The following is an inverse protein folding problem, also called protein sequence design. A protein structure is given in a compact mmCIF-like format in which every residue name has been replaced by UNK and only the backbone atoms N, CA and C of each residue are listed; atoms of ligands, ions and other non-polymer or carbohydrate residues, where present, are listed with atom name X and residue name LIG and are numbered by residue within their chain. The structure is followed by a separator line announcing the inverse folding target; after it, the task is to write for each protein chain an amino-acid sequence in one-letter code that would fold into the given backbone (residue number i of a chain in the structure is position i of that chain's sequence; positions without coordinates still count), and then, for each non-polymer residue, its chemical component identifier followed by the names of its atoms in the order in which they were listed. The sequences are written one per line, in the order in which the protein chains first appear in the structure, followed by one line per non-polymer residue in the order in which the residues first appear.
data_IF_889423662390
#
_entry.id   IF_889423662390
#
_cell.length_a   1.000
_cell.length_b   1.000
_cell.length_c   1.000
_cell.angle_alpha   90.00
_cell.angle_beta   90.00
_cell.angle_gamma   90.00
#
_symmetry.space_group_name_H-M   'P 1'
#
loop_
_entity.id
_entity.type
_entity.pdbx_description
1 polymer ?
#
# COMPACT_ATOMS: atom_id res chain seq x y z
N UNK A 1 -20.10 15.57 9.77
CA UNK A 1 -19.02 15.91 11.08
C UNK A 1 -18.63 14.61 11.83
N UNK A 2 -17.37 14.54 11.85
CA UNK A 2 -16.73 13.02 12.81
C UNK A 2 -17.69 13.45 14.44
N UNK A 3 -17.44 12.11 14.36
CA UNK A 3 -17.67 12.36 16.01
C UNK A 3 -16.42 12.44 16.88
N UNK A 4 -16.67 12.78 17.89
CA UNK A 4 -15.14 12.85 19.21
C UNK A 4 -14.52 11.88 19.37
N UNK A 5 -14.90 10.64 18.99
CA UNK A 5 -14.57 8.99 19.16
C UNK A 5 -13.62 8.93 17.71
N UNK A 6 -14.22 9.61 16.71
CA UNK A 6 -13.60 9.37 15.13
C UNK A 6 -12.57 9.93 15.36
N UNK A 7 -12.29 11.41 15.42
CA UNK A 7 -11.16 12.52 15.35
C UNK A 7 -10.40 12.06 16.92
N UNK A 8 -10.17 11.17 17.83
CA UNK A 8 -9.26 10.50 18.49
C UNK A 8 -8.74 9.74 18.11
N UNK A 9 -9.12 8.90 17.23
CA UNK A 9 -9.19 7.08 16.27
C UNK A 9 -8.39 7.97 15.53
N UNK A 10 -8.15 8.91 14.74
CA UNK A 10 -7.43 9.66 13.54
C UNK A 10 -6.30 9.88 13.82
N UNK A 11 -6.29 11.00 15.35
CA UNK A 11 -4.96 11.62 15.96
C UNK A 11 -4.41 10.77 16.35
N UNK A 12 -4.71 9.47 16.79
CA UNK A 12 -3.73 7.76 17.15
C UNK A 12 -2.68 7.43 15.62
N UNK A 13 -3.66 6.97 14.99
CA UNK A 13 -3.36 6.59 13.96
C UNK A 13 -2.15 7.55 12.91
N UNK A 14 -2.52 8.94 12.87
CA UNK A 14 -2.21 9.87 12.54
C UNK A 14 -0.17 10.37 13.13
N UNK A 15 -1.02 10.06 14.92
CA UNK A 15 0.85 9.76 15.51
C UNK A 15 1.02 8.46 15.46
N UNK A 16 0.74 8.00 14.86
CA UNK A 16 1.52 6.09 14.92
C UNK A 16 2.51 6.52 13.48
N UNK A 17 1.36 6.95 12.28
CA UNK A 17 2.34 7.10 10.76
C UNK A 17 3.62 8.55 11.09
N UNK A 18 3.35 9.29 12.18
CA UNK A 18 4.56 9.98 11.88
C UNK A 18 5.84 9.11 12.92
N UNK A 19 5.60 8.77 13.48
CA UNK A 19 6.32 7.98 14.47
C UNK A 19 7.34 7.74 13.51
N UNK A 20 6.44 6.47 12.76
CA UNK A 20 6.96 5.44 12.29
C UNK A 20 8.08 6.61 11.06
N UNK A 21 7.59 7.55 9.95
CA UNK A 21 8.22 8.33 9.75
C UNK A 21 9.33 9.37 9.66
N UNK A 22 9.47 9.20 10.90
CA UNK A 22 10.48 9.88 11.82
C UNK A 22 11.14 9.20 11.91
N UNK A 23 10.82 7.97 12.82
CA UNK A 23 12.26 7.33 13.37
C UNK A 23 12.51 6.02 12.34
N UNK A 24 12.06 5.29 12.19
CA UNK A 24 11.99 4.42 11.16
C UNK A 24 12.80 4.64 9.69
N UNK A 25 12.42 5.71 8.95
CA UNK A 25 12.42 5.89 7.70
C UNK A 25 14.03 6.44 7.76
N UNK A 26 14.60 6.24 8.63
CA UNK A 26 16.11 6.44 8.34
C UNK A 26 17.15 5.11 8.40
N UNK A 27 16.26 4.14 9.05
CA UNK A 27 16.66 2.74 8.94
C UNK A 27 16.62 2.15 7.86
N UNK A 28 18.51 0.89 7.38
CA UNK A 28 18.28 0.16 6.21
C UNK A 28 17.06 -0.62 5.99
N UNK A 29 16.41 -0.98 7.25
CA UNK A 29 15.97 -2.39 6.68
C UNK A 29 14.94 -2.10 8.25
N UNK A 30 13.50 -2.68 8.21
CA UNK A 30 13.09 -2.81 9.36
C UNK A 30 11.63 -3.86 9.34
N UNK A 31 11.33 -4.21 10.37
CA UNK A 31 10.81 -5.36 10.31
C UNK A 31 9.28 -5.37 9.38
N UNK A 32 9.24 -6.95 8.70
CA UNK A 32 8.08 -6.47 7.92
C UNK A 32 6.61 -6.13 8.64
N UNK A 33 7.14 -7.05 9.80
CA UNK A 33 5.55 -6.50 10.94
C UNK A 33 5.51 -4.81 11.75
N UNK A 34 6.60 -4.48 11.15
CA UNK A 34 6.41 -3.23 11.24
C UNK A 34 5.84 -1.96 10.27
N UNK A 35 6.53 -2.79 9.03
CA UNK A 35 6.18 -2.18 8.10
C UNK A 35 4.48 -2.48 7.69
N UNK A 36 4.08 -3.56 7.98
CA UNK A 36 2.54 -3.46 7.82
C UNK A 36 2.19 -3.20 9.23
N UNK A 37 2.24 -2.66 10.53
CA UNK A 37 1.28 -1.89 11.01
C UNK A 37 1.58 -0.40 10.60
N UNK A 38 2.52 -0.21 9.93
CA UNK A 38 2.55 1.61 9.26
C UNK A 38 1.34 1.20 8.10
N UNK A 39 1.32 0.07 7.05
CA UNK A 39 0.15 0.06 6.14
C UNK A 39 -1.33 0.32 6.61
N UNK A 40 -1.02 -0.46 8.09
CA UNK A 40 -2.78 -1.29 8.69
C UNK A 40 -3.26 0.74 9.14
N UNK A 41 -2.17 1.20 9.53
CA UNK A 41 -2.55 2.60 10.50
C UNK A 41 -2.90 3.41 9.42
N UNK A 42 -2.06 3.33 8.30
CA UNK A 42 -2.15 4.45 6.53
C UNK A 42 -4.02 4.38 6.40
N UNK A 43 -4.00 2.49 5.84
CA UNK A 43 -5.49 2.28 5.61
C UNK A 43 -6.37 2.81 6.96
N UNK A 44 -6.03 2.54 7.75
CA UNK A 44 -7.17 2.88 9.19
C UNK A 44 -8.05 4.49 8.87
N UNK A 45 -6.49 5.19 8.79
CA UNK A 45 -6.47 6.50 8.66
C UNK A 45 -7.78 6.92 7.09
N UNK A 46 -7.26 6.27 5.97
CA UNK A 46 -8.33 6.53 5.00
C UNK A 46 -9.76 6.20 5.19
N UNK A 47 -9.72 4.99 5.70
CA UNK A 47 -11.11 4.72 6.06
C UNK A 47 -11.98 5.49 6.29
N UNK A 48 -11.31 6.16 7.23
CA UNK A 48 -12.52 7.43 7.50
C UNK A 48 -13.20 8.06 6.78
N UNK A 49 -12.37 8.63 5.90
CA UNK A 49 -12.89 9.38 4.89
C UNK A 49 -13.41 9.05 3.68
N UNK A 50 -13.66 7.48 3.43
CA UNK A 50 -14.64 6.93 2.10
C UNK A 50 -15.95 6.60 2.00
N UNK A 51 -16.26 7.21 1.25
CA UNK A 51 -18.04 6.41 1.09
C UNK A 51 -18.13 5.45 1.50
N UNK A 52 -19.33 5.04 1.68
CA UNK A 52 -19.73 3.32 1.89
C UNK A 52 -19.56 2.72 0.58
N UNK A 53 -19.52 3.51 -0.98
CA UNK A 53 -19.57 2.63 -1.91
C UNK A 53 -18.51 2.34 -2.31
N UNK A 54 -17.21 2.22 -1.34
CA UNK A 54 -15.73 2.03 -1.38
C UNK A 54 -15.79 0.80 -0.16
N UNK A 55 -15.07 -0.07 -1.26
CA UNK A 55 -15.22 -1.57 -0.35
C UNK A 55 -12.91 -1.29 -0.16
N UNK A 56 -12.60 -1.60 1.22
CA UNK A 56 -11.29 -1.88 1.27
C UNK A 56 -11.14 -3.11 2.20
N UNK A 57 -10.19 -3.87 1.19
CA UNK A 57 -9.60 -5.46 2.01
C UNK A 57 -8.26 -5.14 2.06
N UNK A 58 -8.12 -5.90 2.99
CA UNK A 58 -6.68 -6.22 3.91
C UNK A 58 -6.10 -8.03 4.27
N UNK A 59 -5.23 -8.14 3.61
CA UNK A 59 -4.78 -9.36 4.01
C UNK A 59 -3.59 -9.59 4.58
N UNK A 60 -2.82 -9.86 6.06
CA UNK A 60 -1.63 -9.19 6.25
C UNK A 60 -1.52 -10.85 6.93
N UNK A 61 -2.22 -11.57 7.20
CA UNK A 61 -2.08 -12.82 8.21
C UNK A 61 -0.86 -13.30 7.91
N UNK A 62 -0.76 -14.18 6.77
CA UNK A 62 0.53 -14.96 6.45
C UNK A 62 1.57 -14.30 7.26
N UNK A 63 2.27 -12.71 7.23
CA UNK A 63 3.15 -12.25 7.46
C UNK A 63 3.45 -12.34 9.48
N UNK A 64 1.94 -12.62 9.69
CA UNK A 64 2.28 -12.86 11.39
C UNK A 64 2.21 -14.22 11.98
N UNK A 65 2.86 -15.41 11.15
CA UNK A 65 2.83 -16.50 11.65
C UNK A 65 3.93 -17.31 11.00
N UNK A 66 4.85 -16.46 10.20
CA UNK A 66 6.16 -17.14 9.71
C UNK A 66 7.36 -16.43 9.50
N UNK A 67 7.61 -16.05 10.58
CA UNK A 67 8.83 -15.33 11.14
C UNK A 67 9.32 -13.95 10.91
N UNK A 68 10.52 -13.45 11.11
CA UNK A 68 10.95 -12.21 11.07
C UNK A 68 11.25 -12.44 9.51
N UNK A 69 10.93 -11.43 8.51
CA UNK A 69 11.42 -10.74 7.05
C UNK A 69 11.88 -9.36 8.11
N UNK A 70 12.60 -8.95 7.44
CA UNK A 70 13.39 -7.62 7.05
C UNK A 70 13.14 -7.23 5.41
N UNK A 71 12.59 -5.71 5.44
CA UNK A 71 12.48 -4.79 4.48
C UNK A 71 12.90 -3.47 4.52
N UNK A 72 13.09 -2.66 3.51
CA UNK A 72 13.30 -1.63 3.41
C UNK A 72 12.13 -0.80 3.87
N UNK A 73 11.86 0.37 4.48
CA UNK A 73 10.96 0.84 5.25
C UNK A 73 10.30 1.68 4.16
N UNK A 74 9.10 2.32 4.17
CA UNK A 74 8.22 2.91 2.91
C UNK A 74 8.09 1.74 1.90
N UNK A 75 8.30 1.07 1.23
CA UNK A 75 8.47 0.43 0.18
C UNK A 75 6.83 0.19 -0.06
N UNK A 76 6.12 0.16 0.03
CA UNK A 76 4.96 -0.41 -0.59
C UNK A 76 3.93 0.86 -0.53
N UNK A 77 4.13 1.81 0.62
CA UNK A 77 2.99 3.03 0.55
C UNK A 77 2.99 3.81 -0.79
N UNK A 78 3.90 3.82 -1.81
CA UNK A 78 3.48 4.59 -2.40
C UNK A 78 2.53 4.17 -3.58
N UNK A 79 2.26 3.01 -3.54
CA UNK A 79 1.23 1.81 -4.31
C UNK A 79 -0.01 2.00 -3.98
N UNK A 80 0.25 1.56 -2.49
CA UNK A 80 -1.21 2.33 -1.66
C UNK A 80 -1.92 3.34 -1.47
N UNK A 81 -0.71 4.27 -1.80
CA UNK A 81 -1.23 6.07 -2.32
C UNK A 81 -1.81 6.12 -3.40
N UNK A 82 -1.54 5.56 -4.17
CA UNK A 82 -1.80 5.24 -5.49
C UNK A 82 -3.28 4.88 -5.99
N UNK A 83 -3.43 3.57 -5.33
CA UNK A 83 -5.09 2.80 -5.23
C UNK A 83 -5.71 3.98 -4.35
N UNK A 84 -5.40 4.80 -3.41
CA UNK A 84 -6.57 5.67 -2.82
C UNK A 84 -6.94 6.69 -3.74
N UNK A 85 -5.83 7.09 -4.23
CA UNK A 85 -6.08 8.14 -5.05
C UNK A 85 -6.50 7.84 -6.54
N UNK A 86 -6.55 6.69 -7.20
CA UNK A 86 -6.69 6.66 -8.36
C UNK A 86 -8.09 5.69 -8.60
N UNK A 87 -7.97 4.49 -7.64
CA UNK A 87 -8.76 3.52 -7.53
C UNK A 87 -10.39 3.92 -7.01
N UNK A 88 -10.63 5.17 -7.04
CA UNK A 88 -11.78 5.70 -5.78
C UNK A 88 -12.80 6.95 -7.20
N UNK A 89 -14.32 6.56 -7.44
CA UNK A 89 -14.83 7.47 -7.98
C UNK A 89 -16.15 7.84 -7.30
N UNK A 90 -16.57 8.60 -6.88
CA UNK A 90 -17.80 9.12 -6.63
C UNK A 90 -19.05 8.71 -7.12
N UNK A 91 -18.79 8.50 -8.39
CA UNK A 91 -19.45 7.80 -9.62
C UNK A 91 -20.03 6.66 -9.29
N UNK A 92 -19.35 5.48 -8.80
CA UNK A 92 -19.25 4.07 -8.90
C UNK A 92 -18.65 3.53 -7.90
N UNK A 93 -19.08 2.17 -7.68
CA UNK A 93 -18.48 1.47 -6.95
C UNK A 93 -17.29 1.43 -7.25
N UNK A 94 -16.66 1.29 -6.12
CA UNK A 94 -14.68 1.52 -5.92
C UNK A 94 -14.43 0.54 -4.97
N UNK A 95 -13.31 -0.46 -5.25
CA UNK A 95 -12.36 -1.77 -4.39
C UNK A 95 -11.20 -0.74 -4.42
N UNK A 96 -10.38 -1.27 -3.33
CA UNK A 96 -8.76 -1.25 -2.93
C UNK A 96 -8.95 -2.58 -2.37
N UNK A 97 -7.69 -3.70 -2.72
CA UNK A 97 -7.34 -4.95 -2.05
C UNK A 97 -6.05 -4.86 -1.82
N UNK A 98 -5.64 -4.95 -0.75
CA UNK A 98 -4.00 -4.81 -0.83
C UNK A 98 -3.73 -6.44 0.72
N UNK A 99 -2.72 -7.19 -0.25
CA UNK A 99 -2.08 -8.34 0.41
C UNK A 99 -0.69 -8.47 0.43
N UNK A 100 -0.27 -9.13 1.42
CA UNK A 100 1.30 -9.30 1.70
C UNK A 100 0.93 -10.62 2.48
N UNK A 101 2.07 -11.16 1.37
CA UNK A 101 2.48 -12.89 1.94
C UNK A 101 3.67 -12.84 2.21
N UNK A 102 4.21 -14.14 3.10
CA UNK A 102 5.40 -13.85 3.11
C UNK A 102 5.89 -15.78 3.60
N UNK A 103 7.07 -16.45 2.62
CA UNK A 103 7.01 -17.48 2.69
C UNK A 103 8.32 -17.55 3.29
N UNK A 104 8.79 -17.73 4.56
CA UNK A 104 9.98 -18.39 5.53
C UNK A 104 10.88 -19.16 4.49
N UNK A 105 10.27 -20.56 4.08
CA UNK A 105 11.02 -21.77 3.56
C UNK A 105 11.45 -20.97 2.10
N UNK A 106 10.66 -20.29 1.38
CA UNK A 106 11.37 -20.08 -0.35
C UNK A 106 12.02 -18.51 0.08
N UNK A 107 11.86 -17.57 1.18
CA UNK A 107 12.36 -16.61 1.83
C UNK A 107 11.99 -15.59 0.49
N UNK A 108 10.88 -15.71 0.40
CA UNK A 108 9.83 -14.64 -0.66
C UNK A 108 9.13 -14.20 -0.15
N UNK A 109 9.18 -13.00 -0.53
CA UNK A 109 7.82 -11.64 -0.13
C UNK A 109 7.19 -11.72 -1.07
N UNK A 110 5.22 -11.31 -1.09
CA UNK A 110 4.67 -11.21 -2.18
C UNK A 110 3.60 -10.00 -1.91
N UNK A 111 3.90 -8.63 -2.15
CA UNK A 111 3.31 -7.93 -2.12
C UNK A 111 2.20 -7.41 -3.58
N UNK A 112 1.38 -7.26 -2.80
CA UNK A 112 0.08 -7.22 -4.21
C UNK A 112 -0.85 -5.85 -3.71
N UNK A 113 -1.20 -5.06 -4.67
CA UNK A 113 -2.34 -4.17 -4.66
C UNK A 113 -2.72 -3.89 -5.90
N UNK A 114 -4.54 -4.18 -5.72
CA UNK A 114 -5.36 -4.08 -6.71
C UNK A 114 -6.61 -3.04 -6.47
N UNK A 115 -7.10 -1.93 -7.20
CA UNK A 115 -8.38 -1.76 -7.17
C UNK A 115 -8.94 -1.12 -8.44
N UNK A 116 -10.08 -0.71 -8.29
CA UNK A 116 -10.74 -0.38 -8.99
C UNK A 116 -9.92 0.56 -10.41
N UNK A 117 -10.25 0.40 -11.77
CA UNK A 117 -9.69 1.30 -12.34
C UNK A 117 -10.78 2.10 -13.15
N UNK A 118 -10.92 3.25 -12.91
CA UNK A 118 -12.17 4.04 -13.40
C UNK A 118 -11.28 4.79 -14.72
N UNK A 119 -11.97 5.23 -15.97
CA UNK A 119 -12.10 5.93 -16.97
C UNK A 119 -11.46 7.36 -16.72
N UNK A 120 -9.96 7.72 -17.04
CA UNK A 120 -9.80 9.40 -16.84
C UNK A 120 -10.41 10.03 -17.47
N UNK A 121 -11.10 11.10 -16.49
CA UNK A 121 -11.99 12.11 -17.61
C UNK A 121 -10.77 13.31 -17.99
N UNK A 122 -10.85 13.69 -18.91
CA UNK A 122 -9.90 14.98 -19.53
C UNK A 122 -9.24 16.22 -18.34
N UNK A 123 -9.84 16.17 -17.43
CA UNK A 123 -9.57 16.99 -15.90
C UNK A 123 -8.59 16.25 -15.06
N UNK A 124 -8.33 14.65 -15.31
CA UNK A 124 -7.45 14.33 -14.68
C UNK A 124 -5.93 14.30 -15.00
N UNK A 125 -5.37 15.98 -15.30
CA UNK A 125 -4.39 16.27 -15.89
C UNK A 125 -2.91 15.48 -14.28
N UNK A 126 -3.35 14.74 -13.39
CA UNK A 126 -1.91 14.38 -12.37
C UNK A 126 -1.01 13.99 -13.22
N UNK A 127 0.17 14.35 -13.48
CA UNK A 127 1.42 13.97 -13.93
C UNK A 127 1.38 12.42 -13.15
N UNK A 128 0.97 11.43 -13.75
CA UNK A 128 0.92 9.90 -13.59
C UNK A 128 2.57 9.79 -13.83
N UNK A 129 2.97 9.05 -12.75
CA UNK A 129 4.33 8.30 -12.74
C UNK A 129 5.63 9.09 -11.77
N UNK A 130 5.33 9.69 -11.20
CA UNK A 130 6.23 10.03 -9.90
C UNK A 130 6.65 8.75 -8.58
N UNK A 131 5.27 8.71 -8.52
CA UNK A 131 5.31 7.84 -7.10
C UNK A 131 5.58 6.00 -7.66
N UNK A 132 5.71 5.65 -9.15
CA UNK A 132 6.10 4.32 -9.71
C UNK A 132 7.30 4.58 -9.74
N UNK A 133 7.78 5.56 -10.33
CA UNK A 133 9.18 6.00 -10.64
C UNK A 133 9.89 5.94 -9.25
N UNK A 134 9.74 6.24 -7.65
CA UNK A 134 10.18 6.15 -6.72
C UNK A 134 10.45 4.83 -6.50
N UNK A 135 9.12 3.89 -6.52
CA UNK A 135 8.67 2.64 -6.08
C UNK A 135 10.56 1.90 -6.78
N UNK A 136 10.29 1.92 -7.89
CA UNK A 136 11.20 1.57 -9.07
C UNK A 136 12.49 1.88 -8.21
N UNK A 137 12.93 2.97 -8.25
CA UNK A 137 14.38 3.83 -7.28
C UNK A 137 14.64 3.11 -6.66
N UNK A 138 13.26 2.37 -5.10
CA UNK A 138 13.78 2.28 -3.93
C UNK A 138 14.03 0.76 -4.12
N UNK A 139 12.94 -0.13 -5.20
CA UNK A 139 13.43 -1.63 -5.66
C UNK A 139 14.69 -1.63 -5.84
N UNK A 140 15.05 -0.95 -6.79
CA UNK A 140 16.58 -0.86 -7.46
C UNK A 140 17.77 -0.86 -6.44
N UNK A 141 17.58 0.20 -5.64
CA UNK A 141 18.66 0.33 -4.74
C UNK A 141 18.70 -0.63 -3.69
N UNK A 142 17.31 -1.40 -3.13
CA UNK A 142 17.27 -1.85 -1.78
C UNK A 142 17.64 -3.38 -1.93
N UNK A 143 16.83 -4.13 -3.20
CA UNK A 143 16.93 -5.00 -3.94
C UNK A 143 17.47 -5.83 -5.24
N UNK A 144 18.74 -5.20 -5.48
CA UNK A 144 19.04 -5.42 -7.09
C UNK A 144 19.45 -6.45 -6.90
N UNK A 145 18.82 -7.17 -8.59
CA UNK A 145 18.33 -8.29 -8.97
C UNK A 145 17.70 -9.21 -8.33
N UNK A 146 17.14 -8.73 -7.14
CA UNK A 146 16.18 -9.71 -6.10
C UNK A 146 14.91 -9.43 -6.22
N UNK A 147 14.34 -8.49 -7.24
CA UNK A 147 12.76 -8.37 -7.08
C UNK A 147 12.21 -8.64 -8.40
N UNK A 148 10.83 -8.81 -8.63
CA UNK A 148 10.19 -8.69 -9.96
C UNK A 148 9.07 -7.69 -9.28
N UNK A 149 8.54 -6.80 -9.90
CA UNK A 149 7.86 -5.95 -10.22
C UNK A 149 6.57 -5.68 -11.63
N UNK A 150 5.39 -5.96 -11.94
CA UNK A 150 4.88 -6.47 -12.72
C UNK A 150 3.12 -5.31 -12.28
N UNK A 151 2.70 -4.59 -13.00
CA UNK A 151 2.13 -3.43 -12.88
C UNK A 151 1.15 -3.24 -14.08
N UNK A 152 -0.64 -2.86 -14.14
CA UNK A 152 -0.79 -2.86 -15.12
C UNK A 152 -2.55 -3.09 -15.45
N UNK A 153 -3.25 -2.78 -16.24
CA UNK A 153 -4.38 -3.24 -16.57
C UNK A 153 -4.46 -4.83 -16.45
N UNK A 154 -5.80 -4.67 -15.28
CA UNK A 154 -6.44 -6.20 -16.07
C UNK A 154 -8.29 -6.41 -15.97
N UNK A 155 -8.88 -7.32 -16.35
CA UNK A 155 -9.91 -7.82 -16.47
C UNK A 155 -10.97 -6.52 -17.15
N UNK A 156 -10.51 -6.63 -18.51
CA UNK A 156 -10.67 -5.18 -19.60
C UNK A 156 -10.57 -4.45 -19.47
N UNK A 157 -9.74 -3.29 -18.58
CA UNK A 157 -9.55 -2.66 -17.93
C UNK A 157 -9.71 -2.14 -16.64
N UNK A 158 -10.64 -3.11 -16.10
CA UNK A 158 -11.72 -2.20 -15.35
C UNK A 158 -10.74 -2.71 -13.60
N UNK A 159 -9.71 -3.28 -13.94
CA UNK A 159 -9.03 -2.67 -12.32
C UNK A 159 -8.05 -2.74 -13.09
N UNK A 160 -6.65 -2.05 -11.71
CA UNK A 160 -5.54 -1.82 -11.58
C UNK A 160 -4.88 -2.58 -10.90
N UNK A 161 -3.45 -3.14 -11.04
CA UNK A 161 -3.07 -4.54 -10.31
C UNK A 161 -1.45 -3.48 -9.85
N UNK A 162 -0.73 -4.11 -9.26
CA UNK A 162 0.80 -3.98 -9.06
C UNK A 162 0.89 -5.25 -7.80
N UNK A 163 1.98 -5.62 -8.57
CA UNK A 163 2.58 -7.04 -8.01
C UNK A 163 4.22 -6.71 -7.88
N UNK A 164 4.47 -6.72 -6.60
CA UNK A 164 5.85 -6.97 -6.16
C UNK A 164 5.99 -8.29 -5.46
N UNK A 165 7.14 -8.56 -5.72
CA UNK A 165 7.78 -9.67 -5.48
C UNK A 165 9.77 -9.50 -4.96
N UNK A 166 9.71 -9.97 -3.84
CA UNK A 166 11.04 -9.77 -3.26
C UNK A 166 11.46 -11.21 -2.96
N UNK A 167 13.22 -11.06 -3.20
CA UNK A 167 13.80 -12.76 -2.84
C UNK A 167 14.83 -12.13 -1.74
N UNK A 168 15.03 -12.94 -0.62
CA UNK A 168 15.97 -12.62 0.53
C UNK A 168 16.97 -13.27 0.58
#
# INVERSE_FOLDING_TARGET
AFSPQQAQGAIEELSRLLRYVLYENEAETVTLEKEIEFLESYVELMRLRLPSSVSVETNFDAVKTDGQAFVAPLIFISLVENAFKHGISPASRSFIRIRVDYDSSKRQLVFVCQNSNHPKTSKDKSPGGIGLKQVLQRLEHSYPGRYEWLYGTENDGATYSSQIKIYF
#
